data_IF_800477304501
#
_entry.id   IF_800477304501
#
_cell.length_a   1.000
_cell.length_b   1.000
_cell.length_c   1.000
_cell.angle_alpha   90.00
_cell.angle_beta   90.00
_cell.angle_gamma   90.00
#
_symmetry.space_group_name_H-M   'P 1'
#
loop_
_entity.id
_entity.type
_entity.pdbx_description
1 polymer ?
#
# COMPACT_ATOMS: atom_id res chain seq x y z
N UNK A 1 45.12 36.68 -33.97
CA UNK A 1 44.69 35.16 -33.36
C UNK A 1 43.75 34.61 -32.07
N UNK A 2 42.53 34.27 -32.65
CA UNK A 2 41.78 33.54 -31.42
C UNK A 2 40.69 34.40 -30.38
N UNK A 3 39.54 33.95 -30.69
CA UNK A 3 38.35 34.30 -29.74
C UNK A 3 38.61 33.28 -28.75
N UNK A 4 37.81 33.51 -27.58
CA UNK A 4 36.48 32.93 -26.87
C UNK A 4 36.63 33.43 -25.77
N UNK A 5 34.96 33.95 -25.64
CA UNK A 5 34.09 33.94 -24.47
C UNK A 5 33.39 32.67 -23.90
N UNK A 6 33.06 32.37 -22.93
CA UNK A 6 31.88 32.34 -22.41
C UNK A 6 31.25 32.25 -20.73
N UNK A 7 30.35 32.72 -20.19
CA UNK A 7 29.29 32.62 -19.39
C UNK A 7 29.74 32.07 -18.47
N UNK A 8 29.41 32.51 -17.33
CA UNK A 8 28.96 32.30 -15.62
C UNK A 8 28.28 31.69 -15.74
N UNK A 9 27.75 30.49 -15.56
CA UNK A 9 26.68 29.64 -14.72
C UNK A 9 26.56 28.98 -13.94
N UNK A 10 25.54 29.61 -13.09
CA UNK A 10 24.56 29.02 -11.86
C UNK A 10 25.48 27.05 -11.17
N UNK A 11 25.82 27.26 -10.22
CA UNK A 11 26.10 26.49 -8.52
C UNK A 11 24.83 26.06 -8.53
N UNK A 12 24.77 24.43 -9.45
CA UNK A 12 23.70 23.35 -8.74
C UNK A 12 24.25 22.87 -7.68
N UNK A 13 23.10 22.90 -6.62
CA UNK A 13 23.01 21.93 -5.21
C UNK A 13 23.45 20.49 -5.35
N UNK A 14 24.18 19.53 -5.19
CA UNK A 14 23.82 17.90 -5.67
C UNK A 14 23.30 17.59 -4.07
N UNK A 15 22.11 17.04 -3.68
CA UNK A 15 21.77 16.11 -2.88
C UNK A 15 22.99 14.70 -3.27
N UNK A 16 23.77 14.76 -2.14
CA UNK A 16 24.32 13.60 -1.90
C UNK A 16 23.11 12.50 -0.80
N UNK A 17 22.85 10.99 -1.32
CA UNK A 17 22.69 10.53 0.03
C UNK A 17 21.37 9.40 -1.24
N UNK A 18 22.18 8.13 -1.55
CA UNK A 18 21.75 6.89 -1.92
C UNK A 18 21.08 6.51 -1.14
N UNK A 19 19.69 6.07 -1.23
CA UNK A 19 19.09 4.98 -0.40
C UNK A 19 19.48 3.84 -0.93
N UNK A 20 19.83 2.96 -0.19
CA UNK A 20 20.15 1.76 -0.55
C UNK A 20 19.27 0.96 -1.71
N UNK A 21 19.69 0.45 -3.01
CA UNK A 21 18.75 -0.47 -3.60
C UNK A 21 18.09 -1.41 -3.30
N UNK A 22 16.91 -0.76 -3.29
CA UNK A 22 15.95 -2.05 -2.82
C UNK A 22 16.30 -3.32 -3.30
N UNK A 23 16.15 -4.22 -2.47
CA UNK A 23 16.72 -6.36 -2.72
C UNK A 23 15.58 -6.01 -4.49
N UNK A 24 16.90 -6.65 -5.53
CA UNK A 24 15.73 -6.97 -6.61
C UNK A 24 14.63 -8.35 -6.33
N UNK A 25 13.46 -8.05 -6.00
CA UNK A 25 12.59 -8.96 -6.11
C UNK A 25 12.60 -10.21 -7.15
N UNK A 26 12.23 -11.24 -6.78
CA UNK A 26 11.93 -12.17 -7.48
C UNK A 26 11.31 -11.82 -8.47
N UNK A 27 10.60 -12.35 -9.44
CA UNK A 27 10.17 -11.61 -10.77
C UNK A 27 8.67 -12.07 -10.03
N UNK A 28 8.19 -10.68 -10.19
CA UNK A 28 6.49 -10.79 -10.08
C UNK A 28 6.23 -10.35 -8.38
N UNK A 29 6.66 -10.37 -8.06
CA UNK A 29 6.38 -9.88 -6.75
C UNK A 29 6.68 -8.15 -6.09
N UNK A 30 5.81 -7.68 -5.92
CA UNK A 30 5.79 -6.11 -5.45
C UNK A 30 5.87 -5.80 -4.14
N UNK A 31 6.09 -4.66 -3.75
CA UNK A 31 6.50 -4.31 -2.57
C UNK A 31 4.98 -3.69 -2.09
N UNK A 32 4.54 -4.10 -0.63
CA UNK A 32 3.36 -3.14 -0.10
C UNK A 32 4.18 -1.70 0.44
N UNK A 33 2.93 -1.03 0.11
CA UNK A 33 3.48 0.59 0.37
C UNK A 33 3.13 0.83 1.77
N UNK A 34 2.14 -0.02 2.74
CA UNK A 34 2.37 -0.17 4.32
C UNK A 34 1.76 -1.92 4.23
N UNK A 35 3.20 -2.11 5.30
CA UNK A 35 2.51 -3.62 5.73
C UNK A 35 1.71 -4.10 5.87
N UNK A 36 1.31 -5.44 5.79
CA UNK A 36 0.14 -5.87 6.34
C UNK A 36 0.57 -6.71 7.47
N UNK A 37 -0.65 -6.35 9.07
CA UNK A 37 -0.26 -7.00 10.23
C UNK A 37 -1.01 -7.80 10.29
N UNK A 38 -1.09 -8.41 11.32
CA UNK A 38 -2.03 -9.87 11.62
C UNK A 38 -2.79 -8.96 12.86
N UNK A 39 -4.01 -9.36 13.02
CA UNK A 39 -5.03 -9.29 14.56
C UNK A 39 -4.84 -10.29 15.07
N UNK A 40 -4.81 -10.21 16.51
CA UNK A 40 -4.47 -10.64 18.16
C UNK A 40 -5.85 -11.48 17.91
N UNK A 41 -6.07 -12.68 17.82
CA UNK A 41 -7.69 -13.00 18.45
C UNK A 41 -7.71 -13.37 19.83
N UNK A 42 -8.78 -12.70 20.15
CA UNK A 42 -9.29 -13.28 22.01
C UNK A 42 -10.46 -14.42 21.92
N UNK A 43 -9.51 -15.64 22.53
CA UNK A 43 -9.89 -16.37 22.96
C UNK A 43 -11.42 -17.44 23.08
N UNK A 44 -11.91 -16.16 24.34
CA UNK A 44 -13.45 -15.83 24.88
C UNK A 44 -13.92 -14.47 25.13
N UNK A 45 -15.11 -14.70 26.05
CA UNK A 45 -15.67 -13.75 26.60
C UNK A 45 -14.67 -12.82 27.10
N UNK A 46 -14.19 -13.50 28.42
CA UNK A 46 -13.64 -12.55 29.37
C UNK A 46 -12.51 -12.24 28.55
N UNK A 47 -11.39 -12.57 28.03
CA UNK A 47 -10.11 -11.92 27.02
C UNK A 47 -11.06 -10.52 26.32
N UNK A 48 -12.13 -10.92 25.78
CA UNK A 48 -13.22 -9.63 25.07
C UNK A 48 -13.13 -8.42 26.03
N UNK A 49 -13.86 -8.96 27.10
CA UNK A 49 -14.28 -8.31 28.40
C UNK A 49 -13.34 -7.26 28.58
N UNK A 50 -12.09 -8.30 28.84
CA UNK A 50 -10.91 -7.26 29.73
C UNK A 50 -10.43 -6.37 28.49
N UNK A 51 -10.42 -6.63 27.29
CA UNK A 51 -9.93 -5.87 26.01
C UNK A 51 -10.62 -4.58 26.12
N UNK A 52 -12.23 -4.50 25.62
CA UNK A 52 -13.13 -3.55 26.28
C UNK A 52 -13.46 -2.54 27.18
N UNK A 53 -12.76 -2.88 28.47
CA UNK A 53 -13.14 -2.47 29.72
C UNK A 53 -12.20 -0.67 29.28
N UNK A 54 -10.94 -0.83 29.13
CA UNK A 54 -10.16 0.56 28.70
C UNK A 54 -10.58 1.00 27.98
N UNK A 55 -11.68 0.62 26.66
CA UNK A 55 -11.64 1.16 25.43
C UNK A 55 -12.57 1.77 25.62
N UNK A 56 -13.23 2.94 24.68
CA UNK A 56 -14.63 3.84 24.16
C UNK A 56 -14.70 3.57 22.82
N UNK A 57 -16.09 4.10 22.08
CA UNK A 57 -15.83 4.14 20.59
C UNK A 57 -15.44 3.02 19.49
N UNK A 58 -15.55 2.30 20.26
CA UNK A 58 -14.94 0.69 19.70
C UNK A 58 -16.21 0.81 18.49
N UNK A 59 -15.64 0.38 17.09
CA UNK A 59 -16.14 0.09 15.68
C UNK A 59 -16.23 -1.56 15.53
N UNK A 60 -17.49 -2.10 15.89
CA UNK A 60 -17.43 -3.67 15.59
C UNK A 60 -17.36 -3.79 13.90
N UNK A 61 -16.95 -4.58 13.11
CA UNK A 61 -16.75 -4.92 12.02
C UNK A 61 -16.78 -6.70 12.43
N UNK A 62 -17.64 -7.65 11.13
CA UNK A 62 -17.56 -8.94 10.92
C UNK A 62 -16.23 -9.36 10.13
N UNK A 63 -15.63 -10.16 10.73
CA UNK A 63 -14.47 -10.74 9.92
C UNK A 63 -14.76 -11.59 8.76
N UNK A 64 -14.11 -11.02 7.87
CA UNK A 64 -14.65 -11.94 6.60
C UNK A 64 -13.52 -12.73 6.59
N UNK A 65 -13.75 -13.61 6.21
CA UNK A 65 -12.89 -15.39 6.09
C UNK A 65 -12.18 -14.89 4.21
N UNK A 66 -11.43 -14.08 3.87
CA UNK A 66 -10.88 -14.25 2.31
C UNK A 66 -9.30 -13.69 2.66
N UNK A 67 -8.50 -13.74 1.69
CA UNK A 67 -7.72 -13.36 0.72
C UNK A 67 -7.37 -11.62 1.11
N UNK A 68 -6.49 -11.03 1.94
CA UNK A 68 -6.17 -9.62 2.18
C UNK A 68 -5.00 -9.40 1.05
N UNK A 69 -5.49 -8.29 0.42
CA UNK A 69 -5.21 -7.47 -1.07
C UNK A 69 -5.05 -6.22 -0.62
N UNK A 70 -4.22 -5.21 -1.07
CA UNK A 70 -3.59 -4.45 -0.98
C UNK A 70 -4.36 -3.54 -2.32
N UNK A 71 -4.98 -2.05 -2.78
CA UNK A 71 -5.07 -1.42 -3.75
C UNK A 71 -4.24 -0.14 -2.98
N UNK A 72 -3.97 0.61 -4.52
CA UNK A 72 -3.29 1.67 -4.98
C UNK A 72 -4.21 2.56 -5.48
N UNK A 73 -4.58 3.38 -5.22
CA UNK A 73 -5.18 4.33 -6.31
C UNK A 73 -4.16 5.55 -6.51
N UNK A 74 -3.68 6.28 -7.39
CA UNK A 74 -3.40 7.61 -7.85
C UNK A 74 -3.89 8.31 -8.43
N UNK A 75 -4.69 9.28 -8.16
CA UNK A 75 -5.63 10.31 -8.73
C UNK A 75 -6.60 9.58 -8.69
N UNK A 76 -7.09 9.21 -7.95
CA UNK A 76 -8.28 8.29 -7.75
C UNK A 76 -8.15 7.25 -8.50
N UNK A 77 -7.21 6.81 -9.37
CA UNK A 77 -7.24 5.55 -10.89
C UNK A 77 -6.57 4.64 -9.97
N UNK A 78 -7.50 3.24 -10.23
CA UNK A 78 -6.90 1.62 -9.37
C UNK A 78 -5.27 1.93 -10.47
N UNK A 79 -4.64 1.91 -9.73
CA UNK A 79 -2.97 1.60 -10.54
C UNK A 79 -1.82 0.59 -9.97
N UNK A 80 -2.20 -0.34 -8.54
CA UNK A 80 -1.97 -1.38 -8.22
C UNK A 80 -2.74 -2.28 -7.69
N UNK A 81 -2.57 -3.45 -7.73
CA UNK A 81 -3.59 -4.59 -6.71
C UNK A 81 -2.62 -5.91 -6.61
N UNK A 82 -2.24 -5.61 -5.03
CA UNK A 82 -1.26 -6.34 -4.71
C UNK A 82 -1.52 -7.53 -3.58
N UNK A 83 -1.50 -8.81 -4.13
CA UNK A 83 -1.74 -9.93 -2.88
C UNK A 83 -0.93 -9.89 -1.45
N UNK A 84 -1.68 -10.50 -0.45
CA UNK A 84 -1.19 -10.65 1.23
C UNK A 84 0.70 -10.80 0.73
N UNK A 85 1.01 -12.05 0.37
CA UNK A 85 2.21 -12.49 0.13
C UNK A 85 2.68 -12.67 1.86
N UNK A 86 3.64 -12.24 2.01
CA UNK A 86 4.40 -12.37 3.28
C UNK A 86 4.13 -11.36 4.08
N UNK A 87 3.42 -10.11 3.99
CA UNK A 87 2.99 -8.85 4.47
C UNK A 87 3.54 -7.96 4.10
N UNK A 88 5.22 -8.02 3.87
CA UNK A 88 5.54 -7.28 3.20
C UNK A 88 5.62 -6.77 1.53
N UNK A 89 5.11 -7.64 0.77
CA UNK A 89 5.61 -8.02 -0.46
C UNK A 89 4.44 -9.24 -0.74
N UNK A 90 4.06 -8.93 -2.14
CA UNK A 90 2.99 -9.85 -2.24
C UNK A 90 3.40 -10.00 -4.08
N UNK A 91 2.15 -10.44 -4.96
CA UNK A 91 2.38 -11.04 -6.37
C UNK A 91 1.14 -9.36 -6.78
N UNK A 92 1.57 -9.45 -8.10
CA UNK A 92 0.80 -8.20 -8.70
C UNK A 92 -0.86 -9.08 -9.50
N UNK A 93 -1.79 -8.23 -8.47
CA UNK A 93 -2.79 -8.97 -8.98
C UNK A 93 -3.72 -8.05 -9.36
N UNK A 94 -3.58 -6.80 -10.45
CA UNK A 94 -4.17 -6.14 -10.92
C UNK A 94 -5.23 -5.94 -11.88
N UNK A 95 -4.90 -7.10 -13.10
CA UNK A 95 -5.73 -7.59 -14.18
C UNK A 95 -7.26 -8.96 -13.08
N UNK A 96 -6.51 -9.11 -12.10
CA UNK A 96 -8.05 -10.20 -11.35
C UNK A 96 -8.87 -9.04 -11.06
N UNK A 97 -8.02 -8.23 -9.73
CA UNK A 97 -9.01 -7.33 -9.25
C UNK A 97 -9.78 -6.67 -9.73
N UNK A 98 -9.43 -6.12 -11.24
CA UNK A 98 -10.52 -5.04 -12.30
C UNK A 98 -11.51 -6.04 -12.37
N UNK A 99 -11.05 -7.26 -12.78
CA UNK A 99 -12.43 -8.00 -12.78
C UNK A 99 -13.48 -8.43 -11.87
N UNK A 100 -13.20 -7.83 -10.48
CA UNK A 100 -14.25 -7.92 -9.13
C UNK A 100 -15.14 -6.76 -9.73
N UNK A 101 -16.38 -7.00 -9.61
CA UNK A 101 -17.45 -5.95 -9.87
C UNK A 101 -17.20 -4.47 -8.84
N UNK A 102 -17.60 -5.38 -6.95
CA UNK A 102 -16.87 -4.50 -6.26
C UNK A 102 -16.12 -3.65 -5.80
N UNK A 103 -14.97 -3.60 -6.85
CA UNK A 103 -13.51 -2.91 -7.15
C UNK A 103 -13.59 -1.61 -7.95
N UNK A 104 -13.64 -0.26 -7.47
CA UNK A 104 -14.37 0.39 -8.42
C UNK A 104 -12.78 1.03 -9.57
N UNK A 105 -12.74 1.20 -10.75
CA UNK A 105 -11.36 1.26 -11.59
C UNK A 105 -11.23 2.72 -11.21
N UNK A 106 -11.96 3.66 -10.54
CA UNK A 106 -11.77 5.06 -10.19
C UNK A 106 -13.02 5.33 -8.90
N UNK A 107 -11.87 6.14 -7.78
CA UNK A 107 -12.87 7.29 -7.06
C UNK A 107 -12.88 8.53 -6.95
N UNK A 108 -13.81 8.73 -7.10
CA UNK A 108 -14.42 10.62 -7.29
C UNK A 108 -14.01 11.16 -5.80
N UNK A 109 -13.00 11.72 -5.92
CA UNK A 109 -12.54 13.15 -4.69
C UNK A 109 -11.35 12.36 -3.64
N UNK A 110 -10.94 11.43 -3.97
CA UNK A 110 -10.01 10.59 -3.48
C UNK A 110 -8.66 10.89 -3.77
N UNK A 111 -7.83 11.01 -2.56
CA UNK A 111 -6.31 11.37 -2.39
C UNK A 111 -5.71 11.67 -3.92
N UNK A 112 -4.77 12.33 -3.74
CA UNK A 112 -3.53 11.87 -5.06
C UNK A 112 -2.65 10.17 -5.00
N UNK A 113 -2.84 9.66 -3.59
CA UNK A 113 -2.19 8.53 -3.27
C UNK A 113 -3.17 8.12 -2.13
N UNK A 114 -3.77 7.15 -2.61
CA UNK A 114 -4.56 6.60 -1.81
C UNK A 114 -4.32 4.74 -1.57
N UNK A 115 -3.74 4.22 -0.25
CA UNK A 115 -3.56 2.88 -0.03
C UNK A 115 -5.21 2.40 0.60
N UNK A 116 -5.52 1.13 -0.10
CA UNK A 116 -6.82 1.03 0.90
C UNK A 116 -6.05 -0.88 0.84
N UNK A 117 -6.20 -1.73 1.80
CA UNK A 117 -6.58 -3.13 2.56
C UNK A 117 -7.28 -3.56 3.24
N UNK A 118 -7.93 -4.13 2.43
CA UNK A 118 -9.17 -5.11 2.53
C UNK A 118 -8.74 -6.28 2.53
N UNK A 119 -10.24 -7.57 2.25
CA UNK A 119 -10.39 -8.90 1.75
C UNK A 119 -10.83 -8.80 0.48
N UNK A 120 -10.90 -9.84 -0.28
CA UNK A 120 -11.57 -10.83 -1.51
C UNK A 120 -11.73 -11.52 -0.81
N UNK A 121 -13.54 -12.14 -0.98
CA UNK A 121 -14.26 -13.14 -0.47
C UNK A 121 -15.28 -13.96 -1.42
N UNK A 122 -15.67 -14.87 -1.42
CA UNK A 122 -16.44 -15.51 -2.74
C UNK A 122 -17.64 -16.28 -1.73
#
# INVERSE_FOLDING_TARGET
MTACGKSSSFGGFAPAGGEPPLPLLPAGKMPHPVAHTGLRKLTDRRAVARWLAERRDVWLQPKIDGVAVTLVYRQGKLAQAISRGDGRQGEDWLEKVRAIPGVPSTLAGAPDFLVLQGNCFC
#
